data_IF_738982051616
#
_entry.id   IF_738982051616
#
_cell.length_a   1.000
_cell.length_b   1.000
_cell.length_c   1.000
_cell.angle_alpha   90.00
_cell.angle_beta   90.00
_cell.angle_gamma   90.00
#
_symmetry.space_group_name_H-M   'P 1'
#
loop_
_entity.id
_entity.type
_entity.pdbx_description
1 polymer ?
#
# COMPACT_ATOMS: atom_id res chain seq x y z
N UNK A 1 24.53 31.73 -30.21
CA UNK A 1 24.39 32.54 -29.39
C UNK A 1 25.16 32.30 -28.23
N UNK A 2 26.52 33.30 -27.94
CA UNK A 2 27.00 33.25 -26.54
C UNK A 2 26.21 33.05 -25.25
N UNK A 3 26.23 31.55 -24.40
CA UNK A 3 25.59 32.30 -23.39
C UNK A 3 25.96 33.68 -22.10
N UNK A 4 25.27 34.59 -21.38
CA UNK A 4 26.07 35.03 -20.78
C UNK A 4 26.85 34.20 -19.31
N UNK A 5 28.05 35.10 -18.66
CA UNK A 5 28.91 34.66 -17.78
C UNK A 5 28.00 34.36 -16.60
N UNK A 6 27.04 34.82 -15.98
CA UNK A 6 25.92 34.80 -15.18
C UNK A 6 25.41 33.13 -15.40
N UNK A 7 24.78 33.34 -16.75
CA UNK A 7 24.10 32.05 -17.43
C UNK A 7 24.85 31.20 -16.86
N UNK A 8 26.60 30.76 -17.49
CA UNK A 8 27.13 30.01 -17.84
C UNK A 8 27.47 29.41 -15.77
N UNK A 9 28.30 30.37 -15.32
CA UNK A 9 27.76 30.09 -13.54
C UNK A 9 26.95 29.20 -12.88
N UNK A 10 25.50 29.72 -13.74
CA UNK A 10 24.30 29.35 -12.84
C UNK A 10 24.55 27.69 -13.77
N UNK A 11 24.81 27.41 -14.89
CA UNK A 11 24.70 25.97 -15.54
C UNK A 11 25.96 25.42 -14.56
N UNK A 12 26.65 25.86 -14.46
CA UNK A 12 28.15 25.38 -13.79
C UNK A 12 28.39 24.92 -12.02
N UNK A 13 26.72 25.56 -11.83
CA UNK A 13 26.83 25.33 -10.24
C UNK A 13 25.40 24.39 -10.47
N UNK A 14 24.58 24.33 -11.27
CA UNK A 14 24.09 22.73 -11.49
C UNK A 14 25.06 21.72 -12.08
N UNK A 15 25.78 21.60 -10.83
CA UNK A 15 26.78 20.41 -11.43
C UNK A 15 26.56 19.34 -12.16
N UNK A 16 27.02 18.95 -13.01
CA UNK A 16 26.92 17.33 -14.08
C UNK A 16 26.52 16.30 -12.94
N UNK A 17 25.82 15.54 -12.96
CA UNK A 17 25.94 14.94 -11.84
C UNK A 17 26.82 13.91 -11.95
N UNK A 18 27.86 13.48 -10.75
CA UNK A 18 28.87 12.61 -10.73
C UNK A 18 28.32 11.14 -11.05
N UNK A 19 29.70 10.65 -11.50
CA UNK A 19 29.15 8.97 -12.03
C UNK A 19 28.63 8.16 -10.86
N UNK A 20 28.90 8.71 -9.59
CA UNK A 20 28.11 7.62 -8.69
C UNK A 20 26.29 7.80 -8.77
N UNK A 21 26.12 8.92 -8.71
CA UNK A 21 24.81 10.09 -9.10
C UNK A 21 24.02 9.23 -10.48
N UNK A 22 24.80 9.32 -11.64
CA UNK A 22 24.17 8.90 -12.92
C UNK A 22 24.26 7.28 -12.77
N UNK A 23 25.12 6.33 -11.69
CA UNK A 23 24.85 4.97 -11.50
C UNK A 23 23.90 4.77 -10.68
N UNK A 24 23.22 5.64 -9.89
CA UNK A 24 22.52 6.05 -8.70
C UNK A 24 20.63 5.51 -9.27
N UNK A 25 21.28 6.71 -10.30
CA UNK A 25 19.76 6.92 -11.07
C UNK A 25 19.17 5.66 -12.36
N UNK A 26 20.76 5.16 -13.15
CA UNK A 26 20.19 3.87 -13.77
C UNK A 26 19.64 2.69 -13.25
N UNK A 27 20.09 2.50 -11.50
CA UNK A 27 19.67 1.41 -10.43
C UNK A 27 18.35 1.78 -10.20
N UNK A 28 17.93 2.87 -9.99
CA UNK A 28 16.72 3.46 -9.56
C UNK A 28 15.75 3.10 -11.03
N UNK A 29 15.91 3.97 -11.92
CA UNK A 29 15.19 3.08 -12.77
C UNK A 29 15.21 1.91 -13.44
N UNK A 30 16.05 1.33 -13.51
CA UNK A 30 16.32 0.03 -13.73
C UNK A 30 15.42 -0.97 -12.72
N UNK A 31 14.92 -1.15 -11.21
CA UNK A 31 14.53 -1.06 -10.39
C UNK A 31 13.03 -1.02 -10.21
N UNK A 32 12.80 0.16 -10.47
CA UNK A 32 11.62 0.98 -10.64
C UNK A 32 10.88 0.39 -11.73
N UNK A 33 11.45 -0.06 -13.49
CA UNK A 33 10.74 -1.03 -14.20
C UNK A 33 10.75 -2.19 -14.06
N UNK A 34 11.32 -3.09 -12.66
CA UNK A 34 11.29 -4.55 -12.79
C UNK A 34 9.55 -4.25 -11.61
N UNK A 35 10.04 -3.32 -10.81
CA UNK A 35 8.70 -3.66 -9.96
C UNK A 35 7.28 -2.92 -10.36
N UNK A 36 7.43 -1.94 -11.23
CA UNK A 36 6.37 -1.52 -12.03
C UNK A 36 5.46 -2.52 -12.71
N UNK A 37 6.32 -3.63 -13.44
CA UNK A 37 5.81 -4.29 -14.58
C UNK A 37 5.35 -5.88 -13.17
N UNK A 38 5.87 -5.97 -12.28
CA UNK A 38 5.18 -7.33 -11.05
C UNK A 38 3.91 -6.37 -10.77
N UNK A 39 4.03 -5.12 -10.09
CA UNK A 39 2.80 -4.53 -9.53
C UNK A 39 1.75 -4.42 -10.30
N UNK A 40 2.11 -4.09 -11.87
CA UNK A 40 0.83 -4.34 -12.93
C UNK A 40 0.47 -5.76 -13.37
N UNK A 41 1.07 -7.02 -12.83
CA UNK A 41 0.45 -8.22 -13.52
C UNK A 41 1.26 -8.50 -14.52
N UNK A 42 2.55 -8.08 -15.20
CA UNK A 42 3.13 -8.00 -16.60
C UNK A 42 4.64 -8.75 -15.95
N UNK A 43 4.68 -9.41 -14.80
CA UNK A 43 5.52 -9.70 -14.64
C UNK A 43 5.36 -11.03 -13.61
N UNK A 44 5.64 -11.83 -13.37
CA UNK A 44 5.74 -12.76 -12.41
C UNK A 44 6.99 -12.61 -10.85
N UNK A 45 6.29 -13.60 -10.08
CA UNK A 45 7.97 -13.29 -8.72
C UNK A 45 8.79 -13.67 -9.38
N UNK A 46 8.93 -14.88 -9.73
CA UNK A 46 10.31 -15.28 -10.31
C UNK A 46 11.06 -14.65 -11.63
N UNK A 47 10.28 -13.97 -12.18
CA UNK A 47 11.05 -13.01 -13.20
C UNK A 47 11.35 -11.77 -12.46
N UNK A 48 10.71 -11.17 -11.34
CA UNK A 48 10.91 -9.95 -10.45
C UNK A 48 12.41 -10.37 -9.99
N UNK A 49 12.56 -11.88 -9.32
CA UNK A 49 13.38 -12.58 -8.14
C UNK A 49 14.85 -12.16 -9.37
N UNK A 50 14.31 -12.88 -10.79
CA UNK A 50 15.55 -12.99 -11.59
C UNK A 50 15.92 -11.70 -11.68
N UNK A 51 15.40 -10.50 -12.00
CA UNK A 51 15.59 -9.30 -12.36
C UNK A 51 16.90 -8.43 -11.21
N UNK A 52 15.83 -8.34 -10.00
CA UNK A 52 16.45 -8.43 -8.71
C UNK A 52 17.86 -9.27 -8.72
N UNK A 53 17.78 -10.16 -8.45
CA UNK A 53 19.12 -11.17 -9.05
C UNK A 53 20.39 -10.34 -9.18
N UNK A 54 19.69 -10.32 -10.64
CA UNK A 54 20.79 -10.03 -11.89
C UNK A 54 21.50 -8.43 -11.40
N UNK A 55 20.37 -7.39 -11.13
CA UNK A 55 21.25 -6.39 -10.97
C UNK A 55 22.26 -6.45 -9.68
N UNK A 56 21.81 -7.25 -8.56
CA UNK A 56 22.52 -7.56 -7.69
C UNK A 56 24.09 -7.93 -8.00
N UNK A 57 24.63 -8.90 -8.81
CA UNK A 57 25.48 -9.31 -8.97
C UNK A 57 26.68 -8.22 -10.05
N UNK A 58 25.81 -6.96 -10.29
CA UNK A 58 26.30 -5.86 -11.06
C UNK A 58 26.84 -4.63 -9.99
N UNK A 59 25.47 -4.33 -9.23
CA UNK A 59 25.40 -3.27 -8.48
C UNK A 59 25.71 -3.79 -6.74
N UNK A 60 25.73 -4.32 -6.98
CA UNK A 60 26.06 -5.19 -5.04
C UNK A 60 24.78 -5.74 -4.40
N UNK A 61 25.06 -6.19 -3.35
CA UNK A 61 23.41 -6.72 -2.42
C UNK A 61 22.29 -5.84 -1.93
N UNK A 62 23.05 -5.00 -1.63
CA UNK A 62 22.57 -3.22 -1.73
C UNK A 62 20.75 -3.62 -2.14
N UNK A 63 21.07 -3.40 -3.51
CA UNK A 63 19.70 -3.51 -4.35
C UNK A 63 18.50 -4.02 -3.82
N UNK A 64 19.09 -5.50 -3.68
CA UNK A 64 17.98 -6.72 -2.91
C UNK A 64 17.00 -5.85 -1.80
N UNK A 65 17.76 -5.08 -0.95
CA UNK A 65 17.28 -4.44 0.77
C UNK A 65 16.45 -3.06 -0.01
N UNK A 66 16.88 -2.39 -1.18
CA UNK A 66 15.71 -1.13 -1.68
C UNK A 66 14.96 -1.74 -1.93
N UNK A 67 15.01 -3.08 -3.30
CA UNK A 67 13.79 -4.17 -3.99
C UNK A 67 12.78 -3.93 -2.80
N UNK A 68 13.16 -4.95 -1.95
CA UNK A 68 12.34 -5.28 -0.51
C UNK A 68 11.75 -3.69 0.24
N UNK A 69 12.36 -2.88 0.59
CA UNK A 69 11.67 -1.49 0.88
C UNK A 69 11.02 -1.04 0.26
N UNK A 70 11.05 -0.61 -1.17
CA UNK A 70 9.72 0.01 -2.01
C UNK A 70 8.96 -0.73 -2.26
N UNK A 71 9.02 -2.65 -2.42
CA UNK A 71 7.65 -3.18 -1.93
C UNK A 71 6.91 -2.91 -0.39
N UNK A 72 7.46 -2.73 0.47
CA UNK A 72 7.37 -2.80 1.91
C UNK A 72 6.61 -1.53 1.93
N UNK A 73 7.06 -0.12 1.20
CA UNK A 73 6.69 0.46 1.26
C UNK A 73 5.11 0.78 0.77
N UNK A 74 4.60 -0.11 -0.43
CA UNK A 74 3.14 -0.24 -1.12
C UNK A 74 2.42 -0.47 0.17
N UNK A 75 2.84 -1.49 1.25
CA UNK A 75 1.69 -2.08 1.89
C UNK A 75 1.25 -1.13 2.61
N UNK A 76 -0.55 -1.50 2.79
CA UNK A 76 -1.94 -0.87 3.27
C UNK A 76 -2.55 -1.27 4.07
N UNK A 77 -3.12 -0.88 4.87
CA UNK A 77 -4.62 -1.80 5.56
C UNK A 77 -5.68 -2.41 4.74
N UNK A 78 -5.99 -0.82 4.21
CA UNK A 78 -7.04 -1.12 2.68
C UNK A 78 -6.15 -1.84 1.26
N UNK A 79 -5.83 -2.69 1.46
CA UNK A 79 -5.74 -3.51 -0.01
C UNK A 79 -6.56 -4.80 -0.27
N UNK A 80 -5.79 -4.78 -1.48
CA UNK A 80 -7.10 -6.33 -2.06
C UNK A 80 -6.06 -7.58 -1.34
N UNK A 81 -6.79 -8.46 -1.18
CA UNK A 81 -6.23 -10.16 -0.72
C UNK A 81 -5.04 -10.12 -1.84
N UNK A 82 -5.44 -10.45 -2.81
CA UNK A 82 -4.35 -10.85 -4.33
C UNK A 82 -3.36 -9.56 -4.14
N UNK A 83 -3.67 -8.07 -4.22
CA UNK A 83 -2.25 -6.82 -3.90
C UNK A 83 -1.46 -7.32 -2.62
N UNK A 84 -1.88 -8.04 -1.75
CA UNK A 84 -1.13 -8.22 -0.67
C UNK A 84 -0.07 -9.55 -0.78
N UNK A 85 -0.36 -10.77 -1.25
CA UNK A 85 -0.14 -11.92 -1.66
C UNK A 85 1.30 -11.73 -2.88
N UNK A 86 0.93 -10.76 -3.48
CA UNK A 86 1.74 -10.13 -4.77
C UNK A 86 3.13 -10.09 -3.63
N UNK A 87 2.77 -8.77 -2.56
CA UNK A 87 3.67 -7.93 -2.11
C UNK A 87 4.35 -9.25 -1.03
N UNK A 88 3.83 -10.11 -0.48
CA UNK A 88 4.29 -11.02 0.12
C UNK A 88 4.94 -11.73 -0.53
N UNK A 89 4.66 -12.58 -1.33
CA UNK A 89 5.55 -13.62 -2.35
C UNK A 89 6.66 -12.93 -2.96
N UNK A 90 6.90 -11.61 -3.00
CA UNK A 90 7.95 -10.82 -3.97
C UNK A 90 9.29 -10.53 -2.81
N UNK A 91 8.27 -10.34 -1.14
CA UNK A 91 9.37 -9.66 -0.39
C UNK A 91 9.74 -11.54 0.63
N UNK A 92 9.56 -12.23 -0.03
CA UNK A 92 9.92 -13.50 0.61
C UNK A 92 11.07 -13.90 0.06
N UNK A 93 10.11 -14.34 -1.85
CA UNK A 93 11.74 -14.71 -2.69
C UNK A 93 12.80 -13.80 -2.74
N UNK A 94 12.40 -12.32 -2.59
CA UNK A 94 14.08 -11.66 -2.67
C UNK A 94 14.57 -11.58 -1.16
N UNK A 95 13.91 -11.91 -0.33
CA UNK A 95 14.81 -12.39 1.03
C UNK A 95 15.95 -13.67 0.43
N UNK A 96 15.36 -14.86 -0.36
CA UNK A 96 16.25 -16.00 -0.63
C UNK A 96 17.40 -15.27 -1.37
N UNK A 97 17.62 -14.42 -2.04
CA UNK A 97 19.00 -14.05 -2.91
C UNK A 97 19.83 -13.79 -1.34
N UNK A 98 19.81 -13.25 0.05
CA UNK A 98 20.01 -12.80 0.81
C UNK A 98 21.16 -14.23 1.29
N UNK A 99 22.50 -14.14 1.59
CA UNK A 99 23.38 -15.29 2.43
C UNK A 99 22.71 -15.61 3.37
N UNK A 100 22.62 -14.24 4.43
CA UNK A 100 22.00 -14.62 5.39
C UNK A 100 20.65 -13.83 5.72
N UNK A 101 19.70 -14.17 5.29
CA UNK A 101 18.78 -13.87 4.80
C UNK A 101 17.42 -14.42 6.04
N UNK A 102 16.36 -13.67 6.74
CA UNK A 102 15.45 -13.49 7.91
C UNK A 102 14.32 -13.80 7.54
N UNK A 103 14.14 -15.23 6.79
CA UNK A 103 12.99 -15.49 5.93
C UNK A 103 11.56 -15.75 6.54
N UNK A 104 12.24 -17.00 7.58
CA UNK A 104 11.03 -16.90 8.24
C UNK A 104 10.72 -15.89 9.54
N UNK A 105 11.51 -14.58 9.83
CA UNK A 105 10.72 -13.34 10.80
C UNK A 105 10.30 -12.83 9.94
N UNK A 106 10.27 -12.74 8.69
CA UNK A 106 9.91 -12.15 7.46
C UNK A 106 8.64 -12.69 7.20
N UNK A 107 8.36 -13.90 6.99
CA UNK A 107 6.96 -14.21 6.52
C UNK A 107 6.01 -14.59 7.99
N UNK A 108 6.44 -14.62 9.19
CA UNK A 108 5.53 -14.03 10.42
C UNK A 108 5.15 -12.78 10.84
N UNK A 109 6.24 -11.83 10.49
CA UNK A 109 5.55 -10.50 10.15
C UNK A 109 4.25 -10.41 9.26
N UNK A 110 4.73 -11.02 8.22
CA UNK A 110 3.50 -10.64 6.52
C UNK A 110 2.41 -11.70 7.00
N UNK A 111 2.66 -12.89 7.92
CA UNK A 111 1.29 -13.42 8.35
C UNK A 111 0.52 -12.66 9.50
N UNK A 112 1.34 -11.89 10.03
CA UNK A 112 0.75 -11.26 11.06
C UNK A 112 -0.07 -9.64 10.33
N UNK A 113 0.55 -8.94 9.73
CA UNK A 113 -0.46 -8.25 8.79
C UNK A 113 -1.57 -9.07 8.20
N UNK A 114 -1.41 -10.36 7.40
CA UNK A 114 -3.36 -11.14 6.72
C UNK A 114 -3.78 -11.30 8.32
N UNK A 115 -3.79 -11.56 9.37
CA UNK A 115 -4.47 -11.79 10.54
C UNK A 115 -4.84 -10.22 10.55
N UNK A 116 -3.88 -9.34 10.92
CA UNK A 116 -4.42 -7.63 11.65
C UNK A 116 -5.45 -7.45 10.36
N UNK A 117 -5.59 -7.39 8.84
CA UNK A 117 -6.51 -6.82 7.72
C UNK A 117 -7.64 -7.92 7.93
N UNK A 118 -7.27 -9.13 8.28
CA UNK A 118 -9.13 -10.10 8.41
C UNK A 118 -9.57 -9.35 9.31
N UNK A 119 -8.96 -9.11 11.01
CA UNK A 119 -9.38 -8.85 12.18
C UNK A 119 -10.25 -7.59 11.68
N UNK A 120 -9.21 -6.77 11.21
CA UNK A 120 -10.14 -5.72 11.10
C UNK A 120 -11.17 -5.45 9.96
N UNK A 121 -10.95 -5.88 8.78
CA UNK A 121 -12.62 -5.93 8.10
C UNK A 121 -13.59 -6.94 8.36
N UNK A 122 -13.38 -7.94 9.07
CA UNK A 122 -14.14 -8.20 10.25
C UNK A 122 -15.32 -7.47 11.14
N UNK A 123 -13.98 -6.56 11.79
CA UNK A 123 -15.08 -5.99 12.85
C UNK A 123 -15.35 -4.98 12.62
N UNK A 124 -15.05 -4.32 11.11
CA UNK A 124 -15.67 -3.35 10.04
C UNK A 124 -17.11 -3.69 9.55
N UNK A 125 -17.38 -4.50 9.27
CA UNK A 125 -18.34 -5.21 8.83
C UNK A 125 -19.39 -5.33 9.65
N UNK A 126 -18.87 -6.08 11.18
CA UNK A 126 -19.63 -5.93 12.10
C UNK A 126 -20.64 -5.00 12.40
N UNK A 127 -19.31 -3.98 12.47
CA UNK A 127 -20.34 -2.61 13.67
C UNK A 127 -20.86 -1.62 11.80
N UNK A 128 -20.11 -2.70 10.66
CA UNK A 128 -21.43 -1.65 9.43
C UNK A 128 -22.98 -2.20 9.94
N UNK A 129 -23.01 -4.03 10.11
CA UNK A 129 -24.22 -4.13 9.67
C UNK A 129 -25.00 -3.84 11.14
N UNK A 130 -24.32 -3.47 12.39
CA UNK A 130 -24.95 -3.05 13.66
C UNK A 130 -25.26 -1.56 13.50
N UNK A 131 -24.75 -0.70 12.69
CA UNK A 131 -25.52 0.87 12.44
C UNK A 131 -26.68 0.66 11.77
N UNK A 132 -26.10 -0.17 10.35
CA UNK A 132 -27.34 -0.55 9.74
C UNK A 132 -29.01 -0.61 10.00
N UNK A 133 -29.02 -1.86 10.96
CA UNK A 133 -29.81 -2.41 11.84
C UNK A 133 -30.44 -1.11 12.76
N UNK A 134 -29.59 -0.34 13.25
CA UNK A 134 -30.27 0.52 14.17
C UNK A 134 -30.71 1.42 13.14
N UNK A 135 -30.62 2.08 11.91
CA UNK A 135 -30.99 2.83 11.13
C UNK A 135 -31.93 2.75 9.78
N UNK A 136 -32.70 0.80 10.35
CA UNK A 136 -33.46 0.16 9.23
C UNK A 136 -34.77 0.76 9.37
N UNK A 137 -35.40 0.93 10.82
CA UNK A 137 -36.54 1.24 11.21
C UNK A 137 -36.96 2.91 10.67
N UNK A 138 -35.61 4.04 10.94
CA UNK A 138 -35.82 5.22 10.87
C UNK A 138 -35.78 5.79 9.42
N UNK A 139 -35.06 4.71 8.60
CA UNK A 139 -34.94 4.65 6.84
C UNK A 139 -36.40 4.68 5.86
N UNK A 140 -37.03 3.32 6.93
CA UNK A 140 -38.13 2.54 6.42
C UNK A 140 -39.07 3.95 6.45
N UNK A 141 -39.36 4.21 7.62
CA UNK A 141 -40.49 5.29 7.80
C UNK A 141 -39.92 6.45 7.43
N UNK A 142 -38.57 7.49 6.72
CA UNK A 142 -38.69 8.26 6.40
C UNK A 142 -39.02 7.96 4.52
N UNK A 143 -38.27 7.26 3.88
CA UNK A 143 -39.15 6.25 2.71
C UNK A 143 -40.40 6.36 2.33
N UNK A 144 -41.09 5.85 3.38
CA UNK A 144 -43.08 5.89 3.09
C UNK A 144 -43.47 7.09 3.35
N UNK A 145 -42.54 7.99 4.53
CA UNK A 145 -43.42 9.35 4.59
C UNK A 145 -42.99 10.26 3.10
N UNK A 146 -41.67 10.09 2.35
CA UNK A 146 -41.40 10.80 1.01
C UNK A 146 -42.23 10.45 0.03
N UNK A 147 -42.52 8.89 -0.18
CA UNK A 147 -43.56 8.38 -0.76
C UNK A 147 -44.73 8.82 -0.91
N UNK A 148 -45.49 9.12 0.60
CA UNK A 148 -46.53 9.86 0.55
C UNK A 148 -46.87 11.02 0.31
N UNK A 149 -45.42 11.98 0.57
CA UNK A 149 -45.70 13.18 -0.33
C UNK A 149 -45.24 12.97 -1.91
N UNK A 150 -45.49 12.30 -2.27
CA UNK A 150 -45.01 12.04 -4.04
C UNK A 150 -43.90 11.98 -4.25
N UNK A 151 -42.89 12.25 -3.18
CA UNK A 151 -41.33 12.26 -3.86
C UNK A 151 -41.03 10.38 -4.22
N UNK A 152 -40.05 10.35 -4.88
CA UNK A 152 -39.48 8.42 -4.82
C UNK A 152 -38.32 8.34 -4.76
N UNK A 153 -38.33 7.76 -3.36
CA UNK A 153 -37.05 7.70 -2.72
C UNK A 153 -36.71 6.12 -3.06
N UNK A 154 -35.77 5.22 -3.38
CA UNK A 154 -35.40 3.97 -2.97
C UNK A 154 -34.67 4.01 -1.29
N UNK A 155 -35.04 2.74 -0.91
CA UNK A 155 -35.24 2.78 0.10
C UNK A 155 -32.70 2.32 0.50
N UNK A 156 -33.00 1.67 -0.69
CA UNK A 156 -31.31 1.41 -0.16
C UNK A 156 -30.60 2.39 -0.74
N UNK A 157 -30.77 3.12 -2.03
CA UNK A 157 -29.84 4.67 -1.92
C UNK A 157 -29.68 5.91 -0.42
N UNK A 158 -31.06 5.61 0.19
CA UNK A 158 -31.72 6.39 1.37
C UNK A 158 -30.60 5.74 2.59
N UNK A 159 -30.42 4.78 2.95
CA UNK A 159 -29.98 3.91 3.87
C UNK A 159 -28.42 3.98 3.63
N UNK A 160 -27.62 3.69 2.12
CA UNK A 160 -26.49 4.30 2.60
C UNK A 160 -26.42 5.58 2.28
N UNK A 161 -27.10 6.84 2.02
CA UNK A 161 -26.60 8.25 2.53
C UNK A 161 -26.73 8.32 3.96
N UNK A 162 -27.62 7.32 4.59
CA UNK A 162 -28.23 8.14 5.98
C UNK A 162 -26.40 7.05 6.94
N UNK A 163 -26.04 5.92 6.16
CA UNK A 163 -24.87 5.43 6.69
C UNK A 163 -23.76 6.34 6.39
N UNK A 164 -23.42 7.02 5.53
CA UNK A 164 -22.30 8.03 5.07
C UNK A 164 -22.51 8.98 6.02
N UNK A 165 -23.83 9.62 6.29
CA UNK A 165 -24.24 10.32 7.40
C UNK A 165 -23.87 10.45 8.57
N UNK A 166 -23.75 9.20 9.18
CA UNK A 166 -23.91 8.68 10.72
C UNK A 166 -22.60 9.01 11.67
N UNK A 167 -22.50 9.66 12.39
CA UNK A 167 -21.22 9.74 13.54
C UNK A 167 -20.97 9.07 14.12
N UNK A 168 -21.56 8.04 14.31
CA UNK A 168 -21.27 6.84 14.88
C UNK A 168 -20.63 6.11 14.02
N UNK A 169 -20.56 5.65 12.98
CA UNK A 169 -20.31 5.18 11.52
C UNK A 169 -18.35 5.83 11.29
N UNK A 170 -18.69 6.93 11.85
CA UNK A 170 -17.66 7.68 11.65
C UNK A 170 -16.54 7.69 12.53
N UNK A 171 -16.98 7.75 13.95
CA UNK A 171 -16.33 7.72 14.96
C UNK A 171 -15.93 6.63 15.25
N UNK A 172 -16.41 5.24 14.68
CA UNK A 172 -16.11 3.83 14.75
C UNK A 172 -14.75 3.64 13.58
N UNK A 173 -15.28 4.56 12.66
CA UNK A 173 -13.99 4.25 11.27
C UNK A 173 -13.10 4.61 11.85
N UNK A 174 -12.91 6.07 12.26
CA UNK A 174 -11.82 7.05 12.60
C UNK A 174 -10.91 6.05 13.60
N UNK A 175 -11.61 5.66 14.56
CA UNK A 175 -10.84 5.02 15.50
C UNK A 175 -10.13 3.69 15.23
N UNK A 176 -11.29 2.87 14.49
CA UNK A 176 -10.45 1.63 14.60
C UNK A 176 -9.35 1.70 13.65
N UNK A 177 -9.11 2.31 12.42
CA UNK A 177 -8.22 2.89 11.15
C UNK A 177 -7.16 3.45 11.79
N UNK A 178 -7.30 4.19 12.97
CA UNK A 178 -6.42 4.84 13.51
C UNK A 178 -5.09 3.47 14.41
N UNK A 179 -6.09 2.48 15.25
CA UNK A 179 -5.63 2.01 15.72
C UNK A 179 -5.02 0.45 15.22
N UNK A 180 -5.55 0.60 13.79
CA UNK A 180 -4.84 -0.37 13.13
C UNK A 180 -4.09 -0.25 12.38
N UNK A 181 -4.23 0.77 11.79
CA UNK A 181 -2.87 1.67 11.08
C UNK A 181 -1.48 1.65 11.78
N UNK A 182 -1.90 2.16 13.34
CA UNK A 182 -0.54 2.00 13.77
C UNK A 182 -0.09 0.92 14.17
N UNK A 183 -0.85 -0.10 14.22
CA UNK A 183 -0.50 -1.71 14.16
C UNK A 183 0.65 -1.91 13.23
N UNK A 184 -0.25 -1.98 11.81
CA UNK A 184 0.51 -1.81 10.74
C UNK A 184 1.68 -1.12 10.43
N UNK A 185 1.79 0.17 11.40
CA UNK A 185 3.11 1.20 10.77
C UNK A 185 4.03 -0.10 11.56
N UNK A 186 3.78 -0.11 12.85
CA UNK A 186 4.62 -0.81 14.14
C UNK A 186 5.47 -1.95 13.35
N UNK A 187 4.26 -3.27 12.63
CA UNK A 187 4.90 -4.49 11.78
C UNK A 187 5.97 -3.79 10.64
N UNK A 188 5.78 -3.02 9.67
CA UNK A 188 6.41 -2.32 8.68
C UNK A 188 7.75 -1.46 9.19
N UNK A 189 7.53 -1.07 10.45
CA UNK A 189 9.05 -1.05 11.00
C UNK A 189 9.80 -1.90 11.59
N UNK A 190 9.20 -3.25 12.37
CA UNK A 190 9.92 -4.21 12.65
C UNK A 190 10.45 -5.06 11.01
N UNK A 191 9.58 -4.61 9.87
CA UNK A 191 10.07 -5.66 8.39
C UNK A 191 11.22 -4.53 8.14
N UNK A 192 11.61 -3.27 8.13
CA UNK A 192 12.47 -2.34 7.69
C UNK A 192 13.37 -2.65 8.42
N UNK A 193 13.28 -3.28 9.84
CA UNK A 193 14.64 -2.99 10.41
C UNK A 193 15.15 -4.39 10.33
N UNK A 194 14.79 -5.50 9.50
CA UNK A 194 14.75 -6.70 9.69
C UNK A 194 15.77 -6.86 8.18
N UNK A 195 15.40 -6.26 7.03
CA UNK A 195 16.06 -5.77 5.52
C UNK A 195 17.42 -5.11 5.31
#
# INVERSE_FOLDING_TARGET
MDLSPRAQERLARIGALSEAELRQLRLDKELEGALSRYFTGTATTEELWQQVKALSEVDGPDIIKLAQQKITATLRLQMSAEDFEKRKAALLALETLKKAGKYSALELLMGSIVSLRQRYNDVKQQALEQVREQMQAQVQAATEQARRQGTFADSASTMDAALKASPEWRDFVMRHDAAAQKTLDDYIGRIKALL
#
